data_IF_416127085735
#
_entry.id   IF_416127085735
#
_cell.length_a   1.000
_cell.length_b   1.000
_cell.length_c   1.000
_cell.angle_alpha   90.00
_cell.angle_beta   90.00
_cell.angle_gamma   90.00
#
_symmetry.space_group_name_H-M   'P 1'
#
loop_
_entity.id
_entity.type
_entity.pdbx_description
1 polymer ?
#
# COMPACT_ATOMS: atom_id res chain seq x y z
N UNK A 1 -3.87 6.63 -6.27
CA UNK A 1 -4.35 8.41 -5.82
C UNK A 1 -2.72 8.77 -6.16
N UNK A 2 -2.13 9.81 -7.59
CA UNK A 2 -1.32 10.23 -7.47
C UNK A 2 -1.18 11.85 -6.74
N UNK A 3 0.26 11.90 -5.52
CA UNK A 3 0.47 12.81 -5.23
C UNK A 3 1.82 13.75 -5.93
N UNK A 4 0.76 14.62 -6.43
CA UNK A 4 1.58 14.91 -7.77
C UNK A 4 2.84 16.21 -7.48
N UNK A 5 2.88 16.89 -6.22
CA UNK A 5 4.37 17.68 -5.68
C UNK A 5 5.27 16.51 -5.33
N UNK A 6 4.70 15.30 -4.71
CA UNK A 6 6.05 14.61 -4.08
C UNK A 6 6.27 13.27 -5.30
N UNK A 7 5.72 13.21 -6.76
CA UNK A 7 5.47 12.47 -7.86
C UNK A 7 5.57 10.37 -7.06
N UNK A 8 4.69 10.34 -6.42
CA UNK A 8 4.49 9.57 -6.00
C UNK A 8 2.88 8.75 -6.14
N UNK A 9 2.40 7.46 -5.70
CA UNK A 9 1.12 7.11 -5.96
C UNK A 9 1.14 6.34 -4.19
N UNK A 10 -0.50 7.13 -3.99
CA UNK A 10 -0.72 5.89 -2.79
C UNK A 10 -1.48 4.89 -2.90
N UNK A 11 -1.25 3.67 -2.50
CA UNK A 11 -1.85 2.66 -2.64
C UNK A 11 -3.27 2.57 -2.31
N UNK A 12 -3.07 2.37 -0.91
CA UNK A 12 -3.70 2.43 0.10
C UNK A 12 -3.73 3.27 0.89
N UNK A 13 -5.23 3.45 1.74
CA UNK A 13 -4.55 4.28 3.28
C UNK A 13 -5.71 3.67 4.37
N UNK A 14 -5.46 3.60 5.25
CA UNK A 14 -5.98 2.62 6.68
C UNK A 14 -5.83 3.61 8.09
N UNK A 15 -6.75 3.62 8.41
CA UNK A 15 -6.94 4.45 9.77
C UNK A 15 -7.55 3.23 10.61
N UNK A 16 -6.84 3.16 11.80
CA UNK A 16 -7.20 2.37 12.93
C UNK A 16 -7.97 0.81 12.63
N UNK A 17 -7.04 0.46 11.53
CA UNK A 17 -7.53 -0.89 10.96
C UNK A 17 -8.18 -1.00 9.29
N UNK A 18 -8.88 0.26 9.96
CA UNK A 18 -10.05 0.03 8.73
C UNK A 18 -9.27 0.87 7.09
N UNK A 19 -9.42 -0.13 5.94
CA UNK A 19 -9.35 0.83 5.10
C UNK A 19 -10.25 1.42 4.48
N UNK A 20 -9.35 2.70 4.38
CA UNK A 20 -10.34 4.35 3.84
C UNK A 20 -10.26 4.42 2.58
N UNK A 21 -9.00 4.28 1.90
CA UNK A 21 -9.01 4.13 0.27
C UNK A 21 -8.50 2.78 -0.37
N UNK A 22 -8.31 2.43 -1.45
CA UNK A 22 -7.69 1.35 -2.06
C UNK A 22 -7.28 1.87 -3.27
N UNK A 23 -6.32 2.28 -4.27
CA UNK A 23 -6.39 2.35 -5.41
C UNK A 23 -6.40 1.49 -6.65
N UNK A 24 -7.75 1.70 -7.45
CA UNK A 24 -8.00 0.34 -8.51
C UNK A 24 -7.29 1.33 -9.38
N UNK A 25 -6.87 2.38 -9.85
CA UNK A 25 -6.46 3.13 -10.84
C UNK A 25 -5.06 3.10 -10.76
N UNK A 26 -4.72 1.60 -10.68
CA UNK A 26 -2.77 2.14 -10.42
C UNK A 26 -2.34 1.33 -11.54
N UNK A 27 -3.06 0.76 -12.79
CA UNK A 27 -2.49 0.21 -13.44
C UNK A 27 -0.96 0.16 -14.28
N UNK A 28 -1.34 1.33 -14.31
CA UNK A 28 0.28 1.84 -15.04
C UNK A 28 1.87 1.47 -14.15
N UNK A 29 1.56 1.26 -12.72
CA UNK A 29 2.22 0.87 -12.00
C UNK A 29 2.78 -0.74 -11.77
N UNK A 30 2.24 -1.09 -12.43
CA UNK A 30 2.25 -3.08 -12.07
C UNK A 30 2.20 -3.19 -13.62
N UNK A 31 3.63 -3.59 -13.53
CA UNK A 31 4.19 -4.71 -14.70
C UNK A 31 3.35 -6.45 -14.59
N UNK A 32 2.86 -6.49 -15.80
CA UNK A 32 2.57 -8.23 -15.55
C UNK A 32 3.61 -9.01 -15.63
N UNK A 33 3.77 -9.98 -14.98
CA UNK A 33 4.71 -11.25 -15.26
C UNK A 33 4.54 -12.24 -16.14
N UNK A 34 5.54 -13.29 -16.25
CA UNK A 34 4.78 -14.38 -17.34
C UNK A 34 3.91 -14.95 -17.01
N UNK A 35 3.71 -15.80 -15.67
CA UNK A 35 2.18 -16.11 -15.15
C UNK A 35 0.80 -15.29 -15.01
N UNK A 36 0.98 -13.96 -15.46
CA UNK A 36 -0.36 -13.25 -15.51
C UNK A 36 -0.89 -12.53 -14.45
N UNK A 37 1.00 -13.01 -13.25
CA UNK A 37 0.46 -11.54 -11.82
C UNK A 37 0.79 -10.10 -11.72
N UNK A 38 0.27 -9.45 -11.63
CA UNK A 38 0.89 -7.97 -11.72
C UNK A 38 1.72 -7.91 -10.13
N UNK A 39 2.72 -6.94 -10.81
CA UNK A 39 4.08 -7.01 -10.00
C UNK A 39 4.32 -5.35 -9.97
N UNK A 40 4.34 -4.58 -9.11
CA UNK A 40 4.56 -3.47 -9.19
C UNK A 40 6.70 -2.84 -9.27
N UNK A 41 6.22 -2.35 -10.53
CA UNK A 41 7.88 -1.58 -10.94
C UNK A 41 8.50 -1.36 -10.08
N UNK A 42 8.82 -1.08 -8.82
CA UNK A 42 9.22 -0.19 -7.86
C UNK A 42 9.48 -0.95 -6.83
N UNK A 43 8.68 0.10 -5.32
CA UNK A 43 8.75 -0.61 -3.77
C UNK A 43 7.87 0.43 -3.07
N UNK A 44 6.85 0.03 -2.43
CA UNK A 44 6.17 0.03 -1.16
C UNK A 44 6.81 0.68 0.18
N UNK A 45 6.56 1.78 0.58
CA UNK A 45 6.63 2.41 1.78
C UNK A 45 5.50 2.53 2.79
N UNK A 46 5.38 2.31 3.69
CA UNK A 46 4.65 2.42 4.96
C UNK A 46 4.57 3.30 5.58
N UNK A 47 4.04 4.62 5.44
CA UNK A 47 4.12 5.73 6.43
C UNK A 47 2.95 5.91 7.30
N UNK A 48 3.84 5.07 8.35
CA UNK A 48 2.55 5.35 9.79
C UNK A 48 2.09 6.77 10.27
N UNK A 49 1.26 7.13 10.55
CA UNK A 49 1.26 8.89 11.05
C UNK A 49 0.74 8.26 12.40
N UNK A 50 0.54 8.36 13.90
CA UNK A 50 0.60 8.07 15.06
C UNK A 50 0.09 9.83 16.11
N UNK A 51 -1.60 9.50 15.98
CA UNK A 51 -1.66 10.45 16.89
C UNK A 51 -1.50 10.95 18.14
N UNK A 52 -1.02 11.94 19.08
CA UNK A 52 -0.45 11.80 20.14
C UNK A 52 -1.78 12.03 21.03
N UNK A 53 -3.18 12.86 20.72
CA UNK A 53 -4.08 12.85 21.38
C UNK A 53 -5.18 11.57 21.36
N UNK A 54 -5.30 11.60 19.95
CA UNK A 54 -6.36 10.56 19.65
C UNK A 54 -6.05 9.29 19.87
N UNK A 55 -4.73 9.18 19.69
CA UNK A 55 -4.31 7.54 19.19
C UNK A 55 -4.59 7.08 18.34
N UNK A 56 -5.02 7.76 17.45
CA UNK A 56 -5.35 7.54 15.91
C UNK A 56 -3.76 6.82 14.98
N UNK A 57 -4.05 5.66 14.46
CA UNK A 57 -2.81 5.10 13.53
C UNK A 57 -3.55 5.57 12.44
N UNK A 58 -2.69 6.01 11.26
CA UNK A 58 -2.90 6.53 9.85
C UNK A 58 -1.95 5.66 9.25
N UNK A 59 -2.02 4.79 8.29
CA UNK A 59 -0.99 3.75 7.45
C UNK A 59 -1.20 4.65 5.82
N UNK A 60 0.04 4.98 5.46
CA UNK A 60 -0.29 5.07 3.59
C UNK A 60 0.63 4.54 3.55
N UNK A 61 -0.08 3.51 2.38
CA UNK A 61 0.69 2.70 1.52
C UNK A 61 1.26 3.21 0.21
N UNK A 62 2.45 3.76 -0.20
CA UNK A 62 2.67 4.48 -0.84
C UNK A 62 4.01 4.03 -2.10
N UNK A 63 3.92 4.11 -3.13
CA UNK A 63 4.78 3.06 -4.17
C UNK A 63 6.01 4.71 -4.81
N UNK A 64 6.50 3.72 -4.41
CA UNK A 64 7.84 4.87 -5.56
C UNK A 64 8.23 4.14 -6.41
N UNK A 65 8.45 4.50 -7.59
CA UNK A 65 9.25 4.09 -9.14
C UNK A 65 10.37 3.47 -9.01
N UNK A 66 10.75 2.33 -9.82
CA UNK A 66 11.84 1.77 -9.85
C UNK A 66 13.11 2.40 -9.64
N UNK A 67 13.10 4.06 -10.28
CA UNK A 67 14.03 4.50 -10.16
C UNK A 67 14.24 5.23 -9.06
N UNK A 68 13.03 5.54 -8.22
CA UNK A 68 13.74 6.60 -7.02
C UNK A 68 13.90 5.19 -5.56
N UNK A 69 12.88 4.10 -6.05
CA UNK A 69 13.50 2.63 -5.49
C UNK A 69 14.79 2.59 -5.42
N UNK A 70 15.34 2.33 -6.83
CA UNK A 70 16.73 1.83 -7.00
C UNK A 70 18.28 3.23 -5.99
N UNK A 71 17.81 4.64 -6.30
CA UNK A 71 18.56 5.33 -5.15
C UNK A 71 18.20 5.54 -4.16
N UNK A 72 17.00 5.61 -3.62
CA UNK A 72 16.92 5.29 -2.10
C UNK A 72 17.24 4.32 -1.29
N UNK A 73 16.68 2.87 -1.87
CA UNK A 73 17.07 1.53 -0.95
C UNK A 73 18.51 0.96 -1.61
N UNK A 74 18.75 0.77 -2.90
CA UNK A 74 20.10 0.13 -3.55
C UNK A 74 20.99 1.09 -3.23
N UNK A 75 21.08 2.85 -3.44
CA UNK A 75 22.13 3.42 -3.43
C UNK A 75 22.28 4.43 -2.36
N UNK A 76 21.21 3.92 -1.14
CA UNK A 76 21.18 4.88 0.04
C UNK A 76 20.95 6.36 0.08
N UNK A 77 21.17 7.05 -1.46
CA UNK A 77 20.95 8.24 -1.24
C UNK A 77 19.81 8.94 -0.73
N UNK A 78 20.36 10.40 -0.02
CA UNK A 78 18.84 10.91 0.12
C UNK A 78 18.07 10.69 0.66
N UNK A 79 17.32 9.16 1.01
CA UNK A 79 16.55 8.25 1.36
C UNK A 79 15.55 8.97 2.86
N UNK A 80 16.36 9.27 3.81
CA UNK A 80 15.34 10.37 5.00
C UNK A 80 14.75 11.60 4.63
N UNK A 81 15.95 12.45 3.21
CA UNK A 81 15.24 13.65 3.16
C UNK A 81 13.89 13.05 2.14
N UNK A 82 13.93 12.31 0.97
CA UNK A 82 12.58 12.16 0.27
C UNK A 82 11.71 11.62 0.99
N UNK A 83 12.24 10.66 2.20
CA UNK A 83 10.90 10.17 2.90
C UNK A 83 10.29 11.33 3.58
N UNK A 84 11.03 12.27 3.89
CA UNK A 84 10.35 13.52 5.27
C UNK A 84 9.49 14.60 3.98
N UNK A 85 10.23 14.75 2.90
CA UNK A 85 9.72 15.45 1.56
C UNK A 85 8.30 14.59 1.45
N UNK A 86 8.10 13.29 1.01
CA UNK A 86 6.64 12.30 0.75
C UNK A 86 5.70 13.01 2.24
N UNK A 87 6.40 12.91 3.14
CA UNK A 87 5.32 12.74 4.40
C UNK A 87 5.10 13.51 4.92
N UNK A 88 5.33 15.05 4.67
CA UNK A 88 4.82 16.33 4.49
C UNK A 88 4.31 16.88 3.33
N UNK A 89 4.30 16.09 2.13
CA UNK A 89 3.28 16.32 1.02
C UNK A 89 2.01 15.79 1.17
N UNK A 90 2.22 14.19 2.13
CA UNK A 90 0.69 13.37 2.23
C UNK A 90 0.40 14.34 3.72
N UNK A 91 0.78 15.00 4.44
CA UNK A 91 0.33 15.63 5.60
C UNK A 91 -0.28 16.88 4.78
N UNK A 92 0.02 17.62 4.03
CA UNK A 92 -0.45 19.17 3.39
C UNK A 92 -1.56 18.44 2.70
N UNK A 93 -1.29 17.38 2.10
CA UNK A 93 -2.31 17.25 0.98
C UNK A 93 -3.81 16.83 1.53
N UNK A 94 -3.68 16.10 3.20
CA UNK A 94 -5.04 15.37 3.30
C UNK A 94 -5.25 16.45 4.73
N UNK A 95 -4.69 17.15 5.31
CA UNK A 95 -4.76 17.95 6.87
C UNK A 95 -4.97 19.56 6.42
N UNK A 96 -4.64 19.83 4.91
CA UNK A 96 -4.33 21.12 4.94
C UNK A 96 -6.21 21.64 3.55
N UNK A 97 -6.13 20.48 2.76
CA UNK A 97 -7.03 20.92 1.69
C UNK A 97 -8.59 20.08 2.88
N UNK A 98 -8.79 20.25 3.71
CA UNK A 98 -10.01 19.63 4.34
C UNK A 98 -10.64 18.21 3.62
N UNK A 99 -9.71 17.76 3.41
CA UNK A 99 -9.91 16.88 2.11
C UNK A 99 -9.88 15.31 3.05
N UNK A 100 -11.22 14.65 2.91
CA UNK A 100 -11.28 13.19 3.56
C UNK A 100 -11.41 12.99 5.15
N UNK A 101 -11.05 13.56 6.43
CA UNK A 101 -11.27 13.98 7.44
C UNK A 101 -10.43 12.99 7.93
N UNK A 102 -8.82 12.48 7.28
CA UNK A 102 -8.39 11.35 7.71
C UNK A 102 -7.48 11.79 8.99
N UNK A 103 -6.56 13.88 8.53
CA UNK A 103 -5.91 13.71 9.79
C UNK A 103 -7.31 14.34 11.01
N UNK A 104 -6.89 14.47 12.03
CA UNK A 104 -7.55 15.57 13.04
C UNK A 104 -6.62 16.58 12.42
N UNK A 105 -7.15 18.18 12.34
CA UNK A 105 -6.79 19.27 12.19
C UNK A 105 -6.12 19.77 14.00
N UNK A 106 -6.70 19.00 15.09
CA UNK A 106 -6.50 19.67 16.56
C UNK A 106 -5.23 18.68 17.05
N UNK A 107 -4.81 17.28 16.16
CA UNK A 107 -3.69 16.22 16.22
C UNK A 107 -2.54 16.69 16.11
N UNK A 108 -1.59 16.14 17.16
CA UNK A 108 0.02 16.46 16.80
C UNK A 108 0.08 14.47 16.07
N UNK A 109 0.74 14.76 15.32
CA UNK A 109 1.19 13.18 14.71
C UNK A 109 2.59 12.75 15.05
N UNK A 110 3.03 11.96 15.55
CA UNK A 110 4.95 11.64 14.83
C UNK A 110 4.29 10.03 13.81
N UNK A 111 5.64 10.29 12.81
CA UNK A 111 5.62 9.48 11.71
C UNK A 111 6.77 8.49 12.14
N UNK A 112 6.43 7.57 11.23
CA UNK A 112 7.26 6.35 11.37
C UNK A 112 6.94 5.86 9.70
N UNK A 113 8.43 5.24 9.52
CA UNK A 113 8.26 4.76 8.27
C UNK A 113 8.81 3.33 8.21
N UNK A 114 8.23 2.08 7.67
CA UNK A 114 8.34 0.57 7.48
C UNK A 114 8.50 0.49 6.38
N UNK A 115 10.09 -0.13 6.09
CA UNK A 115 10.63 -0.07 5.06
C UNK A 115 10.56 -1.10 3.91
N UNK A 116 10.01 -1.11 2.64
CA UNK A 116 10.50 -1.64 1.47
C UNK A 116 9.81 -3.07 1.49
N UNK A 117 8.72 -2.87 0.86
CA UNK A 117 8.18 -4.09 0.32
C UNK A 117 7.91 -3.69 -1.03
N UNK A 118 8.07 -5.50 -1.41
CA UNK A 118 7.60 -5.68 -2.76
C UNK A 118 5.85 -5.91 -2.73
N UNK A 119 5.17 -4.98 -3.85
CA UNK A 119 3.86 -4.96 -3.92
C UNK A 119 3.14 -6.37 -5.26
N UNK A 120 2.26 -7.25 -4.88
CA UNK A 120 1.44 -7.51 -6.26
C UNK A 120 0.12 -7.27 -6.04
N UNK A 121 -0.68 -7.35 -7.34
CA UNK A 121 -2.14 -6.98 -7.41
C UNK A 121 -2.64 -7.86 -8.44
N UNK A 122 -3.61 -8.77 -7.59
CA UNK A 122 -4.63 -9.87 -8.14
C UNK A 122 -6.10 -9.48 -7.39
N UNK A 123 -6.98 -9.54 -8.46
CA UNK A 123 -8.41 -9.69 -8.16
C UNK A 123 -8.73 -8.68 -6.93
N UNK A 124 -8.87 -7.23 -7.19
CA UNK A 124 -8.77 -6.09 -6.72
C UNK A 124 -7.77 -5.97 -5.01
N UNK A 125 -6.74 -6.72 -4.83
CA UNK A 125 -5.99 -7.05 -3.78
C UNK A 125 -4.82 -6.45 -3.87
N UNK A 126 -3.89 -6.16 -2.77
CA UNK A 126 -2.81 -5.79 -2.78
C UNK A 126 -2.07 -6.90 -1.80
N UNK A 127 -1.03 -7.22 -2.33
CA UNK A 127 -0.06 -8.37 -1.58
C UNK A 127 1.11 -7.52 -1.57
N UNK A 128 1.46 -7.26 -0.74
CA UNK A 128 2.94 -6.34 0.06
C UNK A 128 3.98 -7.79 0.78
N UNK A 129 5.48 -7.59 0.62
CA UNK A 129 5.99 -8.50 1.64
C UNK A 129 7.24 -7.75 1.72
N UNK A 130 7.90 -7.50 2.71
CA UNK A 130 9.58 -7.50 3.10
C UNK A 130 10.58 -8.09 2.62
N UNK A 131 11.81 -7.75 1.80
CA UNK A 131 12.48 -8.68 1.35
C UNK A 131 13.00 -9.77 2.31
N UNK A 132 12.65 -9.69 3.85
CA UNK A 132 12.89 -10.41 4.83
C UNK A 132 12.00 -11.85 5.01
N UNK A 133 10.58 -11.39 4.49
CA UNK A 133 9.70 -12.44 4.45
C UNK A 133 9.09 -12.14 5.85
N UNK A 134 9.41 -11.20 6.56
CA UNK A 134 9.33 -11.50 8.25
C UNK A 134 7.69 -10.79 8.17
N UNK A 135 7.22 -9.64 7.24
CA UNK A 135 6.31 -9.09 7.31
C UNK A 135 5.72 -8.74 5.90
N UNK A 136 4.13 -8.71 6.35
CA UNK A 136 3.38 -8.37 4.72
C UNK A 136 2.30 -7.82 5.33
N UNK A 137 1.43 -7.69 4.27
CA UNK A 137 -0.19 -7.25 4.16
C UNK A 137 -0.68 -7.74 3.07
N UNK A 138 -1.92 -8.00 3.64
CA UNK A 138 -2.47 -8.30 2.51
C UNK A 138 -4.03 -7.21 2.36
N UNK A 139 -4.28 -6.21 1.56
CA UNK A 139 -5.13 -5.28 1.30
C UNK A 139 -5.96 -5.62 0.69
N UNK A 140 -7.38 -5.59 0.87
CA UNK A 140 -8.56 -5.11 -0.25
C UNK A 140 -9.22 -3.93 0.30
N UNK A 141 -10.54 -3.86 -0.69
CA UNK A 141 -11.39 -2.75 -0.57
C UNK A 141 -12.28 -2.69 1.30
N UNK A 142 -12.10 -4.23 2.28
CA UNK A 142 -12.70 -3.95 3.51
C UNK A 142 -11.83 -3.86 4.72
N UNK A 143 -10.73 -4.86 4.21
CA UNK A 143 -9.51 -5.17 4.93
C UNK A 143 -8.32 -5.20 4.70
N UNK A 144 -7.30 -5.00 5.80
CA UNK A 144 -6.12 -5.50 6.14
C UNK A 144 -5.45 -6.44 7.00
N UNK A 145 -4.97 -7.83 6.60
CA UNK A 145 -3.73 -8.70 7.17
C UNK A 145 -2.38 -8.54 7.36
N UNK A 146 -2.28 -8.43 7.86
CA UNK A 146 -0.75 -8.09 8.66
C UNK A 146 0.25 -9.15 9.92
N UNK A 147 -0.41 -10.55 10.42
CA UNK A 147 0.22 -11.12 11.43
C UNK A 147 0.35 -12.40 11.57
N UNK A 148 0.11 -12.90 10.16
CA UNK A 148 1.01 -14.72 9.70
C UNK A 148 1.17 -13.97 8.36
N UNK A 149 2.90 -14.17 7.97
CA UNK A 149 3.44 -14.28 6.40
C UNK A 149 2.70 -15.50 5.70
N UNK A 150 3.07 -16.69 6.20
CA UNK A 150 2.67 -17.29 5.64
C UNK A 150 1.20 -18.08 5.16
N UNK A 151 0.02 -17.21 6.07
CA UNK A 151 -1.24 -17.50 5.90
C UNK A 151 -1.35 -15.94 4.81
N UNK A 152 -0.89 -14.84 5.06
CA UNK A 152 -1.10 -14.04 4.10
C UNK A 152 -0.53 -14.92 2.53
N UNK A 153 0.75 -14.86 2.62
CA UNK A 153 1.41 -15.23 1.11
C UNK A 153 0.27 -16.60 0.50
N UNK A 154 -0.39 -17.21 1.46
CA UNK A 154 -1.07 -18.77 0.96
C UNK A 154 -2.42 -17.82 0.09
N UNK A 155 -3.22 -17.39 1.15
CA UNK A 155 -4.32 -16.56 0.84
C UNK A 155 -4.18 -15.60 -0.75
N UNK A 156 -3.03 -15.07 -0.72
CA UNK A 156 -3.05 -14.56 -1.98
C UNK A 156 -2.30 -15.42 -3.37
N UNK A 157 -1.75 -16.07 -2.98
CA UNK A 157 -1.30 -17.07 -4.03
C UNK A 157 -2.14 -18.37 -4.45
N UNK A 158 -3.22 -18.99 -3.14
CA UNK A 158 -3.48 -20.25 -3.87
C UNK A 158 -5.55 -19.91 -3.79
N UNK A 159 -5.58 -19.08 -3.84
CA UNK A 159 -6.89 -18.44 -4.54
C UNK A 159 -7.24 -18.57 -6.14
N UNK A 160 -6.66 -19.35 -6.50
CA UNK A 160 -7.04 -19.58 -7.67
C UNK A 160 -7.78 -21.35 -8.04
N UNK A 161 -8.89 -21.55 -7.40
CA UNK A 161 -9.63 -22.90 -8.01
C UNK A 161 -10.92 -22.56 -7.27
N UNK A 162 -11.30 -21.11 -6.70
CA UNK A 162 -13.00 -21.15 -6.52
C UNK A 162 -14.43 -20.38 -7.19
N UNK A 163 -13.38 -19.96 -8.73
CA UNK A 163 -14.54 -19.54 -9.61
C UNK A 163 -14.42 -20.45 -10.71
N UNK A 164 -15.03 -21.55 -10.89
CA UNK A 164 -14.93 -22.41 -12.17
C UNK A 164 -15.72 -23.66 -11.41
N UNK A 165 -17.08 -23.23 -10.81
CA UNK A 165 -18.32 -23.89 -10.29
C UNK A 165 -19.15 -23.28 -10.40
N UNK A 166 -19.71 -22.94 -11.47
CA UNK A 166 -20.97 -22.69 -12.24
C UNK A 166 -21.18 -22.24 -13.66
N UNK A 167 -20.57 -23.35 -14.89
CA UNK A 167 -21.18 -23.53 -16.03
C UNK A 167 -20.90 -24.76 -16.45
N UNK A 168 -21.69 -25.65 -15.94
CA UNK A 168 -22.27 -26.75 -17.00
C UNK A 168 -23.58 -27.15 -16.79
N UNK A 169 -24.84 -27.71 -17.21
CA UNK A 169 -25.55 -28.47 -17.11
C UNK A 169 -26.95 -28.12 -16.78
N UNK A 170 -27.69 -26.98 -16.70
CA UNK A 170 -29.26 -26.74 -17.54
C UNK A 170 -29.46 -27.98 -18.71
N UNK A 171 -29.30 -29.05 -18.64
CA UNK A 171 -30.47 -29.97 -20.05
C UNK A 171 -32.19 -29.45 -19.50
N UNK A 172 -32.81 -28.70 -20.56
CA UNK A 172 -34.13 -29.08 -20.97
C UNK A 172 -34.87 -28.70 -19.50
#
# INVERSE_FOLDING_TARGET
MRLEEAEVDILAIVRNDKVIYLNSEADDLFVRDKDGDEKLDGRVVNFVFSGQSEGACIEFFVAFDDSDSYTMFTLQAGMMERLNYVAQAIFKYFAEAGSKNIFSITDRYSTQYIYTFKAYRKSGKYFMVNNAQTQAYLIDNLSIMRDDVDEIKAMFWNKSNAESVFDDDIPF
#
